data_IF_235374544983
#
_entry.id   IF_235374544983
#
_cell.length_a   1.000
_cell.length_b   1.000
_cell.length_c   1.000
_cell.angle_alpha   90.00
_cell.angle_beta   90.00
_cell.angle_gamma   90.00
#
_symmetry.space_group_name_H-M   'P 1'
#
loop_
_entity.id
_entity.type
_entity.pdbx_description
1 polymer ?
#
# COMPACT_ATOMS: atom_id res chain seq x y z
N UNK A 1 15.94 -7.66 -7.09
CA UNK A 1 15.31 -8.21 -7.57
C UNK A 1 15.50 -7.92 -9.69
N UNK A 2 15.94 -8.65 -10.51
CA UNK A 2 15.48 -8.19 -11.65
C UNK A 2 14.21 -7.83 -12.13
N UNK A 3 13.90 -6.96 -13.39
CA UNK A 3 12.56 -6.82 -14.26
C UNK A 3 12.22 -7.92 -14.21
N UNK A 4 12.23 -8.88 -14.89
CA UNK A 4 12.31 -10.08 -15.38
C UNK A 4 11.52 -11.07 -14.40
N UNK A 5 12.50 -11.29 -13.06
CA UNK A 5 11.90 -12.07 -12.06
C UNK A 5 10.83 -11.36 -11.10
N UNK A 6 10.86 -10.01 -11.64
CA UNK A 6 9.59 -8.95 -11.05
C UNK A 6 8.49 -9.50 -11.51
N UNK A 7 8.37 -9.32 -12.75
CA UNK A 7 7.26 -9.62 -14.05
C UNK A 7 6.64 -11.09 -13.74
N UNK A 8 7.86 -11.65 -13.58
CA UNK A 8 7.57 -13.54 -13.62
C UNK A 8 6.62 -13.94 -12.11
N UNK A 9 7.28 -13.28 -10.86
CA UNK A 9 6.50 -13.64 -9.99
C UNK A 9 5.07 -12.77 -9.85
N UNK A 10 4.64 -11.64 -10.72
CA UNK A 10 3.78 -10.78 -10.65
C UNK A 10 1.81 -11.40 -11.63
N UNK A 11 2.77 -12.65 -12.55
CA UNK A 11 2.32 -13.06 -13.40
C UNK A 11 2.35 -14.32 -12.51
N UNK A 12 2.79 -14.75 -11.62
CA UNK A 12 2.42 -16.25 -10.84
C UNK A 12 1.37 -15.50 -9.67
N UNK A 13 1.60 -14.11 -8.98
CA UNK A 13 0.03 -14.10 -8.42
C UNK A 13 -1.10 -14.08 -8.70
N UNK A 14 -1.31 -13.45 -10.13
CA UNK A 14 -2.06 -13.09 -10.85
C UNK A 14 -2.88 -14.51 -11.08
N UNK A 15 -2.18 -15.41 -11.44
CA UNK A 15 -2.54 -17.34 -11.93
C UNK A 15 -2.93 -17.79 -10.67
N UNK A 16 -2.82 -17.77 -9.40
CA UNK A 16 -3.20 -18.02 -8.35
C UNK A 16 -4.08 -17.25 -7.78
N UNK A 17 -4.74 -15.95 -8.01
CA UNK A 17 -5.63 -15.34 -7.39
C UNK A 17 -6.96 -15.93 -8.47
N UNK A 18 -6.66 -16.25 -9.67
CA UNK A 18 -7.62 -16.54 -10.55
C UNK A 18 -8.99 -16.06 -10.59
N UNK A 19 -10.15 -16.57 -11.15
CA UNK A 19 -11.49 -16.01 -11.79
C UNK A 19 -11.88 -14.99 -10.39
N UNK A 20 -11.42 -15.34 -8.98
CA UNK A 20 -12.00 -14.88 -7.97
C UNK A 20 -11.64 -13.36 -7.89
N UNK A 21 -10.45 -12.84 -8.44
CA UNK A 21 -10.39 -11.38 -8.48
C UNK A 21 -10.98 -11.06 -9.65
N UNK A 22 -11.29 -9.40 -8.63
CA UNK A 22 -12.21 -8.54 -8.93
C UNK A 22 -11.77 -7.59 -9.21
N UNK A 23 -11.32 -6.71 -10.62
CA UNK A 23 -10.10 -5.48 -9.90
C UNK A 23 -11.37 -4.07 -10.13
N UNK A 24 -12.36 -4.03 -9.91
CA UNK A 24 -12.98 -3.13 -9.55
C UNK A 24 -12.95 -2.62 -8.21
N UNK A 25 -13.16 -3.70 -7.08
CA UNK A 25 -12.82 -3.92 -5.59
C UNK A 25 -11.41 -2.86 -5.37
N UNK A 26 -10.74 -3.35 -6.16
CA UNK A 26 -8.94 -3.06 -6.31
C UNK A 26 -8.53 -1.03 -6.79
N UNK A 27 -9.55 -0.91 -7.62
CA UNK A 27 -8.88 0.74 -8.56
C UNK A 27 -9.02 1.81 -7.61
N UNK A 28 -8.07 2.31 -7.84
CA UNK A 28 -7.84 4.36 -7.21
C UNK A 28 -9.20 4.43 -6.79
N UNK A 29 -9.47 4.85 -5.72
CA UNK A 29 -10.36 5.71 -4.93
C UNK A 29 -11.28 4.24 -4.12
N UNK A 30 -11.35 3.06 -4.72
CA UNK A 30 -11.64 2.03 -4.21
C UNK A 30 -11.29 1.94 -2.40
N UNK A 31 -11.95 1.19 -1.57
CA UNK A 31 -11.52 0.49 -0.01
C UNK A 31 -10.32 -0.77 -0.48
N UNK A 32 -10.58 -1.54 -1.66
CA UNK A 32 -9.11 -2.17 -1.44
C UNK A 32 -7.93 -1.53 -2.20
N UNK A 33 -8.09 -0.18 -2.80
CA UNK A 33 -6.84 0.45 -2.81
C UNK A 33 -6.54 0.99 -1.41
N UNK A 34 -7.20 1.58 -0.73
CA UNK A 34 -7.32 2.28 0.28
C UNK A 34 -6.38 1.11 1.26
N UNK A 35 -6.51 0.04 1.28
CA UNK A 35 -6.13 -1.38 2.03
C UNK A 35 -4.80 -1.16 1.86
N UNK A 36 -4.52 -1.20 0.38
CA UNK A 36 -3.06 -1.32 0.42
C UNK A 36 -1.78 -0.38 0.38
N UNK A 37 -2.27 1.08 0.76
CA UNK A 37 -2.14 2.59 0.87
C UNK A 37 -1.76 1.97 2.56
N UNK A 38 -2.98 1.98 3.23
CA UNK A 38 -2.50 1.74 4.67
C UNK A 38 -1.67 0.39 4.74
N UNK A 39 -1.53 -0.85 4.07
CA UNK A 39 -0.23 -2.03 4.59
C UNK A 39 1.14 -1.39 4.29
N UNK A 40 1.22 -0.29 3.07
CA UNK A 40 2.24 0.20 2.87
C UNK A 40 2.81 1.20 3.36
N UNK A 41 1.92 1.94 4.20
CA UNK A 41 2.17 3.17 5.54
C UNK A 41 2.91 2.16 6.64
N UNK A 42 1.71 0.96 7.54
CA UNK A 42 2.33 0.31 8.28
C UNK A 42 3.44 -0.21 8.23
N UNK A 43 3.92 -0.74 7.35
CA UNK A 43 5.19 -1.81 6.92
C UNK A 43 6.12 -0.16 7.21
N UNK A 44 6.28 0.45 6.29
CA UNK A 44 7.10 1.20 6.21
C UNK A 44 7.50 2.08 8.15
N UNK A 45 6.31 2.11 8.66
CA UNK A 45 6.85 2.27 9.85
C UNK A 45 7.15 1.54 10.63
N UNK A 46 6.66 0.18 10.64
CA UNK A 46 7.37 -0.84 11.00
C UNK A 46 8.78 -1.16 10.85
N UNK A 47 9.60 -0.57 9.37
CA UNK A 47 10.65 -1.18 9.38
C UNK A 47 11.73 0.29 9.77
N UNK A 48 11.08 1.65 10.11
CA UNK A 48 11.71 2.71 10.70
C UNK A 48 11.82 1.97 12.20
N UNK A 49 10.51 1.72 12.51
CA UNK A 49 10.80 1.99 14.25
C UNK A 49 10.98 0.98 15.15
N UNK A 50 10.94 -0.40 14.23
CA UNK A 50 11.73 -2.07 14.62
C UNK A 50 12.77 -2.51 14.06
N UNK A 51 12.85 -2.22 12.95
CA UNK A 51 14.19 -2.40 12.35
C UNK A 51 15.29 -1.77 11.84
N UNK A 52 15.26 -0.12 11.77
CA UNK A 52 15.86 0.58 11.43
C UNK A 52 16.85 0.95 12.68
N UNK A 53 15.91 0.79 13.74
CA UNK A 53 16.48 1.05 15.41
C UNK A 53 17.27 0.11 16.18
N UNK A 54 16.87 -0.90 15.30
CA UNK A 54 17.50 -2.70 16.08
C UNK A 54 18.89 -2.18 16.23
N UNK A 55 19.52 -3.02 17.53
CA UNK A 55 21.25 -2.66 17.79
C UNK A 55 22.26 -3.60 16.61
N UNK A 56 21.30 -4.83 16.88
CA UNK A 56 22.05 -5.33 15.42
C UNK A 56 22.24 -4.52 14.09
N UNK A 57 20.75 -4.09 13.82
CA UNK A 57 21.14 -3.48 12.51
C UNK A 57 21.62 -1.99 12.47
N UNK A 58 22.15 -1.34 13.47
CA UNK A 58 22.98 -0.32 13.75
C UNK A 58 24.35 -0.19 13.79
N UNK A 59 24.56 -1.59 14.66
CA UNK A 59 26.44 -2.11 14.83
C UNK A 59 26.12 -2.77 13.16
N UNK A 60 25.49 -3.02 12.20
CA UNK A 60 26.22 -3.38 11.15
C UNK A 60 25.66 -2.50 9.91
N UNK A 61 26.69 -1.72 8.97
CA UNK A 61 26.39 -0.54 7.83
C UNK A 61 25.62 -1.33 6.97
N UNK A 62 26.05 -2.48 6.07
CA UNK A 62 25.19 -2.95 5.35
C UNK A 62 23.57 -3.37 5.28
N UNK A 63 23.44 -4.05 6.66
CA UNK A 63 22.50 -3.94 7.09
C UNK A 63 21.28 -3.07 7.03
N UNK A 64 22.12 -1.94 8.06
CA UNK A 64 21.21 -0.91 8.16
C UNK A 64 21.08 0.11 6.85
N UNK A 65 21.57 -0.21 5.93
CA UNK A 65 21.83 0.08 4.25
C UNK A 65 20.56 -0.58 4.27
N UNK A 66 20.61 -1.91 4.24
CA UNK A 66 19.66 -3.21 3.14
C UNK A 66 17.92 -2.44 3.85
N UNK A 67 18.27 -2.21 5.27
CA UNK A 67 16.88 -1.95 5.85
C UNK A 67 16.40 -0.24 5.80
N UNK A 68 17.04 0.71 5.40
CA UNK A 68 17.02 1.65 4.86
C UNK A 68 16.11 1.63 3.76
N UNK A 69 16.93 0.93 2.38
CA UNK A 69 16.36 0.72 1.22
C UNK A 69 14.95 0.16 1.17
N UNK A 70 14.83 -0.76 2.25
CA UNK A 70 13.37 -1.13 2.22
C UNK A 70 12.42 -0.13 2.74
N UNK A 71 12.92 0.85 3.76
CA UNK A 71 11.91 2.10 3.58
C UNK A 71 11.62 2.69 3.26
N UNK A 72 12.74 3.20 2.02
CA UNK A 72 12.72 3.51 0.70
C UNK A 72 11.97 3.52 -0.37
N UNK A 73 11.48 2.26 -0.67
CA UNK A 73 11.00 1.56 -1.20
C UNK A 73 9.47 1.53 -0.79
N UNK A 74 9.17 1.23 0.23
CA UNK A 74 7.98 1.33 0.74
C UNK A 74 7.21 2.67 1.05
N UNK A 75 8.10 3.64 1.23
CA UNK A 75 7.43 4.99 1.13
C UNK A 75 7.39 5.57 -0.77
N UNK A 76 8.14 5.39 -1.05
CA UNK A 76 7.93 5.30 -2.53
C UNK A 76 6.65 4.33 -3.17
N UNK A 77 6.24 3.45 -2.44
CA UNK A 77 5.38 2.71 -3.32
C UNK A 77 3.81 3.18 -1.62
N UNK A 78 4.31 4.07 -0.88
CA UNK A 78 3.09 4.65 -0.51
C UNK A 78 2.61 5.69 -0.77
N UNK A 79 3.24 6.93 -1.85
CA UNK A 79 3.14 8.00 -2.32
C UNK A 79 2.58 7.51 -4.25
N UNK A 80 3.37 6.56 -4.32
CA UNK A 80 2.93 6.24 -5.58
C UNK A 80 1.09 5.28 -5.81
N UNK A 81 0.72 4.79 -4.70
CA UNK A 81 -0.29 4.64 -4.35
C UNK A 81 -1.22 5.53 -4.26
N UNK A 82 -0.63 6.58 -2.95
CA UNK A 82 -1.51 7.63 -2.94
C UNK A 82 -1.64 9.04 -3.70
N UNK A 83 -0.96 9.35 -4.38
CA UNK A 83 -1.30 9.93 -5.45
C UNK A 83 -2.23 9.38 -6.69
N UNK A 84 -2.27 7.73 -6.97
CA UNK A 84 -3.10 7.63 -7.40
C UNK A 84 -4.37 7.51 -6.90
N UNK A 85 -4.65 6.90 -5.61
CA UNK A 85 -6.07 6.64 -5.12
C UNK A 85 -7.05 8.62 -4.75
N UNK A 86 -5.98 9.18 -4.53
CA UNK A 86 -6.24 10.79 -4.19
C UNK A 86 -6.91 11.44 -5.68
N UNK A 87 -6.08 11.23 -6.79
CA UNK A 87 -6.35 11.61 -7.96
C UNK A 87 -7.68 11.00 -8.79
N UNK A 88 -8.49 9.95 -7.86
CA UNK A 88 -9.37 9.34 -8.31
C UNK A 88 -11.03 9.92 -8.08
N UNK A 89 -11.49 9.94 -8.55
CA UNK A 89 -13.02 10.72 -8.54
C UNK A 89 -13.40 9.93 -7.46
N UNK A 90 -14.44 10.78 -6.46
CA UNK A 90 -14.46 9.76 -4.77
C UNK A 90 -15.49 8.87 -5.25
N UNK A 91 -15.46 7.46 -5.27
CA UNK A 91 -16.05 6.71 -5.49
C UNK A 91 -16.95 6.14 -4.03
N UNK A 92 -17.45 7.23 -3.46
CA UNK A 92 -17.84 7.43 -1.95
C UNK A 92 -19.60 6.39 -2.23
N UNK A 93 -19.74 5.03 -2.32
CA UNK A 93 -20.55 4.60 -2.43
C UNK A 93 -21.74 4.84 -1.56
N UNK A 94 -22.61 5.24 -2.53
CA UNK A 94 -24.01 6.16 -2.34
C UNK A 94 -24.78 5.80 -0.86
N UNK A 95 -24.43 6.68 0.22
CA UNK A 95 -25.25 6.78 1.05
C UNK A 95 -24.41 7.75 2.16
N UNK A 96 -24.54 8.63 1.46
CA UNK A 96 -25.06 10.24 2.78
C UNK A 96 -26.03 10.43 2.64
N UNK A 97 -27.18 9.91 2.59
CA UNK A 97 -28.45 10.17 2.86
C UNK A 97 -28.39 10.73 4.17
N UNK A 98 -27.84 11.92 4.84
CA UNK A 98 -28.22 12.76 5.79
C UNK A 98 -28.90 13.63 5.24
N UNK A 99 -30.47 12.66 5.60
CA UNK A 99 -31.68 13.67 5.45
C UNK A 99 -32.09 14.13 6.32
N UNK A 100 -31.79 15.89 6.43
CA UNK A 100 -32.42 16.83 7.03
C UNK A 100 -34.20 16.37 7.16
N UNK A 101 -34.36 16.60 8.69
CA UNK A 101 -35.46 16.53 9.55
C UNK A 101 -35.01 16.90 10.83
N UNK A 102 -35.14 17.51 11.97
CA UNK A 102 -36.02 18.90 11.89
C UNK A 102 -36.16 19.55 13.46
N UNK A 103 -36.09 20.97 13.46
CA UNK A 103 -35.77 21.31 14.58
C UNK A 103 -37.33 22.65 14.46
N UNK A 104 -38.19 21.73 15.38
CA UNK A 104 -39.80 22.50 15.29
C UNK A 104 -39.97 22.78 16.62
#
# INVERSE_FOLDING_TARGET
>A
MNPEGTEALRQEYLADMGEDLDPEKFQPGSYGCHEALHMASFLMESVDGSVLEHPAVVLNPEWFALAAQAHDALFALYQAIGAAHLDAPDVSDGNRSGAGLAER
#
